data_IF_174198520911
#
_entry.id   IF_174198520911
#
_cell.length_a   1.000
_cell.length_b   1.000
_cell.length_c   1.000
_cell.angle_alpha   90.00
_cell.angle_beta   90.00
_cell.angle_gamma   90.00
#
_symmetry.space_group_name_H-M   'P 1'
#
loop_
_entity.id
_entity.type
_entity.pdbx_description
1 polymer ?
#
# COMPACT_ATOMS: atom_id res chain seq x y z
N UNK A 1 -11.45 8.86 -90.60
CA UNK A 1 -12.94 7.86 -89.99
C UNK A 1 -12.16 7.96 -88.37
N UNK A 2 -13.33 8.55 -87.69
CA UNK A 2 -13.69 8.18 -85.84
C UNK A 2 -13.86 7.03 -85.33
N UNK A 3 -13.42 5.95 -84.89
CA UNK A 3 -14.27 4.59 -84.18
C UNK A 3 -13.75 4.75 -82.57
N UNK A 4 -14.60 5.25 -81.43
CA UNK A 4 -14.95 4.91 -80.51
C UNK A 4 -13.99 4.10 -79.19
N UNK A 5 -13.46 5.20 -78.65
CA UNK A 5 -13.10 5.09 -77.41
C UNK A 5 -14.10 4.58 -76.17
N UNK A 6 -13.57 3.66 -75.58
CA UNK A 6 -14.10 1.80 -74.77
C UNK A 6 -13.34 2.71 -73.45
N UNK A 7 -14.80 2.78 -72.97
CA UNK A 7 -14.05 3.31 -70.88
C UNK A 7 -14.52 1.63 -70.38
N UNK A 8 -13.40 1.53 -69.91
CA UNK A 8 -13.80 0.27 -68.85
C UNK A 8 -13.74 0.54 -67.15
N UNK A 9 -14.55 1.22 -66.89
CA UNK A 9 -14.61 1.13 -65.31
C UNK A 9 -14.07 -0.57 -65.39
N UNK A 10 -13.31 -0.56 -64.53
CA UNK A 10 -12.77 -1.06 -63.12
C UNK A 10 -13.77 -0.56 -61.49
N UNK A 11 -14.32 -1.33 -61.28
CA UNK A 11 -15.37 -0.97 -60.05
C UNK A 11 -14.45 -2.02 -58.89
N UNK A 12 -13.25 -1.27 -58.41
CA UNK A 12 -12.57 -1.92 -57.33
C UNK A 12 -13.63 -1.63 -56.41
N UNK A 13 -14.55 -2.88 -56.02
CA UNK A 13 -15.01 -3.39 -54.63
C UNK A 13 -14.12 -3.91 -53.90
N UNK A 14 -13.22 -3.10 -52.83
CA UNK A 14 -12.14 -3.60 -51.65
C UNK A 14 -13.07 -3.53 -50.57
N UNK A 15 -13.48 -4.59 -50.19
CA UNK A 15 -14.00 -5.21 -49.42
C UNK A 15 -12.77 -4.86 -47.92
N UNK A 16 -13.78 -4.35 -46.62
CA UNK A 16 -13.12 -4.30 -45.38
C UNK A 16 -11.66 -4.83 -45.08
N UNK A 17 -11.17 -4.51 -43.79
CA UNK A 17 -10.27 -5.44 -42.72
C UNK A 17 -8.82 -5.56 -43.40
N UNK A 18 -7.82 -4.39 -42.53
CA UNK A 18 -7.41 -4.53 -41.05
C UNK A 18 -7.33 -3.07 -40.79
N UNK A 19 -8.08 -3.00 -39.54
CA UNK A 19 -7.95 -1.80 -38.92
C UNK A 19 -6.52 -2.57 -37.70
N UNK A 20 -5.92 -2.51 -37.77
CA UNK A 20 -4.31 -2.63 -36.89
C UNK A 20 -4.50 -2.04 -35.88
N UNK A 21 -5.60 -2.83 -35.28
CA UNK A 21 -5.70 -2.71 -33.80
C UNK A 21 -4.27 -3.08 -33.26
N UNK A 22 -3.49 -2.04 -32.92
CA UNK A 22 -2.25 -1.75 -32.43
C UNK A 22 -3.09 -2.19 -30.77
N UNK A 23 -3.30 -2.89 -30.33
CA UNK A 23 -3.18 -3.17 -28.98
C UNK A 23 -1.97 -2.67 -28.89
N UNK A 24 -2.15 -1.64 -27.94
CA UNK A 24 -0.66 -1.03 -26.70
C UNK A 24 -0.98 -2.10 -25.80
N UNK A 25 0.03 -2.63 -25.75
CA UNK A 25 0.11 -3.80 -24.62
C UNK A 25 0.10 -2.50 -23.26
N UNK A 26 -0.52 -2.54 -22.92
CA UNK A 26 -0.22 -1.65 -21.57
C UNK A 26 0.75 -2.59 -20.59
N UNK A 27 2.07 -1.68 -20.64
CA UNK A 27 3.16 -2.37 -20.32
C UNK A 27 2.75 -2.16 -18.31
N UNK A 28 2.66 -3.22 -17.70
CA UNK A 28 2.55 -2.72 -16.47
C UNK A 28 3.67 -2.12 -16.10
N UNK A 29 3.25 -1.09 -15.37
CA UNK A 29 4.77 -0.16 -14.71
C UNK A 29 4.48 -0.10 -13.62
N UNK A 30 5.90 -1.11 -13.29
CA UNK A 30 6.27 -1.20 -12.00
C UNK A 30 6.91 0.32 -11.08
N UNK A 31 6.27 0.54 -10.11
CA UNK A 31 6.04 1.59 -9.23
C UNK A 31 6.91 1.26 -8.19
N UNK A 32 8.00 2.33 -7.78
CA UNK A 32 9.01 1.95 -6.60
C UNK A 32 7.85 2.77 -5.50
N UNK A 33 7.83 2.52 -4.43
CA UNK A 33 7.46 3.44 -3.51
C UNK A 33 7.94 3.41 -2.11
N UNK A 34 8.30 4.50 -1.99
CA UNK A 34 9.45 5.27 -0.17
C UNK A 34 8.18 5.61 0.57
N UNK A 35 8.29 4.58 1.88
CA UNK A 35 7.31 4.99 2.97
C UNK A 35 8.21 5.79 3.99
N UNK A 36 8.24 6.89 4.64
CA UNK A 36 8.68 7.76 5.30
C UNK A 36 8.04 8.31 6.81
N UNK A 37 7.97 7.20 7.61
CA UNK A 37 7.62 7.49 8.76
C UNK A 37 8.33 8.57 9.83
N UNK A 38 7.64 9.60 10.08
CA UNK A 38 8.28 10.91 10.84
C UNK A 38 7.82 10.97 12.24
N UNK A 39 8.47 10.78 13.05
CA UNK A 39 8.60 11.29 14.89
C UNK A 39 8.11 12.68 15.32
N UNK A 40 6.57 13.08 15.19
CA UNK A 40 6.55 14.42 15.20
C UNK A 40 6.20 14.70 16.62
N UNK A 41 6.09 13.72 17.38
CA UNK A 41 6.46 14.13 18.94
C UNK A 41 7.65 14.31 19.63
N UNK A 42 6.97 14.74 20.71
CA UNK A 42 7.92 15.07 22.01
C UNK A 42 8.96 13.71 22.71
N UNK A 43 8.43 12.64 22.39
CA UNK A 43 8.67 11.19 22.78
C UNK A 43 9.34 10.55 22.03
N UNK A 44 10.66 9.64 21.99
CA UNK A 44 10.74 8.35 21.59
C UNK A 44 9.80 7.54 21.33
N UNK A 45 9.94 6.66 19.96
CA UNK A 45 8.75 5.66 19.92
C UNK A 45 9.48 4.33 19.01
N UNK A 46 8.65 3.54 19.20
CA UNK A 46 9.10 2.26 18.73
C UNK A 46 7.83 2.13 17.92
N UNK A 47 8.26 1.47 16.12
CA UNK A 47 7.12 1.48 15.42
C UNK A 47 7.37 -0.06 15.22
N UNK A 48 6.83 -1.07 15.77
CA UNK A 48 6.39 -2.59 15.54
C UNK A 48 5.91 -3.05 14.30
N UNK A 49 5.99 -3.83 13.85
CA UNK A 49 5.22 -4.53 12.67
C UNK A 49 5.05 -6.04 13.04
N UNK A 50 3.95 -6.49 12.82
CA UNK A 50 3.13 -7.27 13.03
C UNK A 50 2.86 -8.39 11.85
N UNK A 51 3.38 -9.69 11.91
CA UNK A 51 2.57 -10.53 11.15
C UNK A 51 1.96 -11.80 11.63
N UNK A 52 0.82 -11.75 11.91
CA UNK A 52 -0.05 -12.80 12.18
C UNK A 52 0.26 -13.06 14.15
N UNK A 53 0.39 -11.64 14.08
CA UNK A 53 0.43 -11.42 15.86
C UNK A 53 2.07 -11.74 16.22
N UNK A 54 3.13 -12.48 15.09
CA UNK A 54 4.44 -12.15 15.71
C UNK A 54 5.09 -10.97 15.11
N UNK A 55 6.16 -10.31 16.09
CA UNK A 55 7.09 -9.09 15.35
C UNK A 55 8.07 -9.21 14.62
N UNK A 56 8.10 -8.87 12.97
CA UNK A 56 9.02 -9.34 12.51
C UNK A 56 9.75 -7.78 11.67
N UNK A 57 9.26 -6.51 12.08
CA UNK A 57 10.26 -5.43 12.13
C UNK A 57 9.69 -4.10 13.29
N UNK A 58 10.87 -3.61 13.45
CA UNK A 58 10.85 -2.39 14.61
C UNK A 58 11.84 -1.69 13.98
N UNK A 59 11.42 -0.28 14.10
CA UNK A 59 12.22 0.84 14.03
C UNK A 59 11.85 1.84 15.36
N UNK A 60 13.30 2.17 15.63
CA UNK A 60 13.51 3.47 16.66
C UNK A 60 12.94 4.82 15.95
N UNK A 61 12.39 5.47 16.35
CA UNK A 61 12.38 7.04 15.92
C UNK A 61 12.23 8.12 16.83
N UNK A 62 13.18 8.60 17.09
CA UNK A 62 13.93 9.84 17.94
C UNK A 62 12.87 10.80 17.99
N UNK A 63 12.68 12.11 18.82
CA UNK A 63 11.90 13.12 17.92
C UNK A 63 12.71 14.13 16.93
N UNK A 64 11.34 14.23 16.04
CA UNK A 64 11.84 15.14 14.72
C UNK A 64 12.74 14.19 13.40
N UNK A 65 12.67 13.11 14.14
CA UNK A 65 13.52 12.03 13.54
C UNK A 65 12.69 10.91 12.40
N UNK A 66 13.55 10.26 11.51
CA UNK A 66 12.24 9.39 10.50
C UNK A 66 12.95 8.67 9.97
N UNK A 67 12.00 7.26 9.91
CA UNK A 67 12.65 5.76 9.19
C UNK A 67 12.43 6.16 8.03
N UNK A 68 12.91 5.51 6.92
CA UNK A 68 12.47 5.05 5.53
C UNK A 68 12.39 3.59 5.28
N UNK A 69 11.06 3.09 4.50
CA UNK A 69 10.96 1.65 4.15
C UNK A 69 10.81 1.58 2.51
N UNK A 70 11.18 0.63 1.85
CA UNK A 70 10.81 0.75 0.43
C UNK A 70 10.30 -0.57 0.03
N UNK A 71 9.39 -0.71 -0.83
CA UNK A 71 8.69 -1.41 -1.94
C UNK A 71 8.85 -1.07 -3.24
N UNK A 72 8.79 -2.02 -3.75
CA UNK A 72 8.88 -1.95 -5.65
C UNK A 72 8.13 -3.44 -6.08
N UNK A 73 6.56 -2.61 -6.68
CA UNK A 73 5.96 -3.42 -7.18
C UNK A 73 5.29 -2.83 -8.58
N UNK A 74 4.14 -3.66 -9.28
CA UNK A 74 3.73 -3.15 -10.23
C UNK A 74 2.46 -2.42 -10.74
N UNK A 75 1.98 -2.94 -8.72
CA UNK A 75 0.69 -2.63 -8.12
C UNK A 75 0.76 -1.18 -7.47
N UNK A 76 0.15 -0.40 -7.25
CA UNK A 76 -0.43 0.67 -6.29
C UNK A 76 0.45 0.30 -4.57
N UNK A 77 0.26 1.96 -3.80
CA UNK A 77 1.21 1.49 -2.68
C UNK A 77 0.12 0.76 -1.82
N UNK A 78 1.41 -0.47 -1.12
CA UNK A 78 0.84 -0.77 0.51
C UNK A 78 1.69 -0.82 1.20
N UNK A 79 1.28 0.21 1.91
CA UNK A 79 2.17 0.70 3.39
C UNK A 79 2.78 -1.12 4.02
N UNK A 80 3.56 -0.97 4.96
CA UNK A 80 4.28 -2.40 5.74
C UNK A 80 4.65 -4.07 4.80
N UNK A 81 4.18 -3.76 3.00
CA UNK A 81 4.92 -4.68 2.59
C UNK A 81 6.55 -5.00 2.49
N UNK A 82 6.96 -6.57 2.83
CA UNK A 82 8.20 -6.37 2.84
C UNK A 82 8.82 -7.43 2.18
N UNK A 83 9.59 -7.44 1.25
CA UNK A 83 10.30 -8.61 0.08
C UNK A 83 11.62 -9.36 1.23
N UNK A 84 11.26 -9.80 2.41
CA UNK A 84 13.08 -10.54 2.86
C UNK A 84 12.67 -11.57 4.04
N UNK A 85 12.96 -12.52 3.99
CA UNK A 85 13.40 -13.49 2.90
C UNK A 85 12.20 -14.25 2.16
N UNK A 86 11.47 -14.05 2.87
CA UNK A 86 10.00 -14.49 2.06
C UNK A 86 9.39 -13.28 1.89
N UNK A 87 8.03 -12.66 1.43
CA UNK A 87 7.29 -11.95 1.06
C UNK A 87 6.04 -11.85 2.74
N UNK A 88 6.69 -10.80 3.48
CA UNK A 88 6.27 -10.38 4.81
C UNK A 88 5.50 -9.45 4.33
N UNK A 89 3.79 -9.48 5.21
CA UNK A 89 2.81 -8.31 5.01
C UNK A 89 2.34 -8.10 6.37
N UNK A 90 2.62 -6.62 6.80
CA UNK A 90 2.50 -6.00 7.82
C UNK A 90 0.78 -6.02 7.68
N UNK A 91 -0.09 -7.50 8.98
CA UNK A 91 -1.38 -7.18 8.95
C UNK A 91 -1.84 -6.67 10.40
N UNK A 92 -0.39 -5.76 10.99
CA UNK A 92 -0.89 -4.99 12.50
C UNK A 92 0.48 -4.29 12.77
N UNK A 93 0.09 -2.89 13.42
CA UNK A 93 0.82 -2.07 13.82
C UNK A 93 1.08 -0.96 15.07
N UNK A 94 2.23 -1.52 15.97
CA UNK A 94 1.97 -0.72 17.11
C UNK A 94 3.22 0.32 17.16
N UNK A 95 2.67 1.57 17.54
CA UNK A 95 3.33 2.58 18.13
C UNK A 95 3.58 2.82 19.54
N UNK A 96 4.75 2.37 19.78
CA UNK A 96 5.21 2.83 21.46
C UNK A 96 6.04 3.69 21.76
N UNK A 97 5.13 4.49 22.71
CA UNK A 97 6.15 5.58 22.82
C UNK A 97 7.00 5.52 24.44
N UNK A 98 8.12 5.96 24.08
CA UNK A 98 9.03 5.54 25.63
C UNK A 98 7.74 5.83 27.26
N UNK A 99 7.03 6.29 26.93
CA UNK A 99 6.52 7.01 28.60
C UNK A 99 5.39 5.47 28.84
N UNK A 100 5.55 4.15 28.22
CA UNK A 100 4.66 3.09 28.05
C UNK A 100 3.20 3.18 27.44
N UNK A 101 2.89 4.27 26.61
CA UNK A 101 1.68 4.37 25.82
C UNK A 101 1.92 4.09 24.36
N UNK A 102 0.72 3.17 24.07
CA UNK A 102 0.36 2.67 22.79
C UNK A 102 -0.38 2.94 22.31
N UNK A 103 -0.30 2.75 20.89
CA UNK A 103 -1.20 3.24 19.81
C UNK A 103 -1.25 1.74 19.13
N UNK A 104 -2.13 1.41 18.35
CA UNK A 104 -2.32 0.26 17.50
C UNK A 104 -3.59 0.30 16.53
N UNK A 105 -2.68 -0.26 15.35
CA UNK A 105 -3.63 -0.47 14.05
C UNK A 105 -3.83 -1.69 13.19
N UNK A 106 -4.44 -2.13 13.16
CA UNK A 106 -4.75 -3.71 12.27
C UNK A 106 -5.52 -2.92 10.78
N UNK A 107 -4.79 -3.70 9.63
CA UNK A 107 -5.57 -3.87 8.26
C UNK A 107 -6.63 -4.53 8.24
N UNK A 108 -7.22 -3.70 7.91
CA UNK A 108 -8.75 -4.57 7.52
C UNK A 108 -8.46 -5.75 6.05
N UNK A 109 -9.90 -6.06 5.30
CA UNK A 109 -10.03 -7.47 5.10
C UNK A 109 -9.65 -7.01 3.27
N UNK A 110 -10.08 -5.78 3.21
CA UNK A 110 -9.82 -4.84 2.18
C UNK A 110 -8.40 -4.80 1.60
N UNK A 111 -7.83 -4.90 2.80
CA UNK A 111 -5.79 -4.90 2.29
C UNK A 111 -5.30 -3.41 2.55
N UNK A 112 -6.83 -2.61 3.23
CA UNK A 112 -6.40 -0.73 3.72
C UNK A 112 -6.73 -1.78 5.26
N UNK A 113 -6.30 -0.61 6.08
CA UNK A 113 -6.77 -0.32 7.16
C UNK A 113 -6.53 1.63 7.91
N UNK A 114 -7.29 1.60 8.77
CA UNK A 114 -7.56 3.10 9.46
C UNK A 114 -5.95 3.65 9.51
N UNK A 115 -5.82 5.31 9.38
CA UNK A 115 -4.30 5.67 9.49
C UNK A 115 -3.65 5.42 8.77
N UNK A 116 -2.11 4.63 9.45
CA UNK A 116 -1.38 4.37 8.92
C UNK A 116 -1.53 3.03 8.09
N UNK A 117 -2.44 2.58 7.77
CA UNK A 117 -2.55 1.17 6.84
C UNK A 117 -3.33 2.27 5.63
N UNK A 118 -3.81 2.98 5.70
CA UNK A 118 -4.17 4.16 4.34
C UNK A 118 -3.44 4.95 3.99
N UNK A 119 -2.84 4.96 2.91
CA UNK A 119 -1.77 5.47 2.01
C UNK A 119 -2.14 7.38 1.57
N UNK A 120 -4.08 7.23 1.77
CA UNK A 120 -4.29 9.00 1.48
C UNK A 120 -4.40 9.11 2.74
N UNK A 121 -4.49 8.76 3.83
CA UNK A 121 -4.23 9.51 4.62
C UNK A 121 -2.76 10.01 5.04
N UNK A 122 -1.76 9.89 4.44
CA UNK A 122 -0.51 10.43 4.34
C UNK A 122 -0.31 11.99 3.83
N UNK A 123 0.64 12.25 4.67
CA UNK A 123 0.64 14.20 4.50
C UNK A 123 0.78 14.54 3.01
N UNK A 124 1.67 14.16 2.51
CA UNK A 124 1.62 14.50 0.79
C UNK A 124 0.89 13.78 -0.21
N UNK A 125 -0.25 12.96 0.19
CA UNK A 125 -1.11 12.32 -0.62
C UNK A 125 -2.27 13.26 -1.26
N UNK A 126 -1.91 13.18 -2.55
CA UNK A 126 -2.77 13.38 -3.65
C UNK A 126 -3.03 12.66 -5.06
N UNK A 127 -4.56 12.70 -5.42
CA UNK A 127 -4.74 11.87 -6.13
C UNK A 127 -3.74 11.59 -7.57
N UNK A 128 -3.57 13.02 -7.98
CA UNK A 128 -2.39 13.05 -9.14
C UNK A 128 -1.12 12.72 -8.42
N UNK A 129 -0.82 11.89 -7.62
CA UNK A 129 0.13 11.04 -7.67
C UNK A 129 0.29 10.01 -8.71
N UNK A 130 -0.57 9.10 -8.68
CA UNK A 130 -0.91 8.03 -9.47
C UNK A 130 -1.17 8.32 -10.89
N UNK A 131 -1.54 9.14 -11.11
CA UNK A 131 -2.13 9.28 -12.48
C UNK A 131 -1.12 8.45 -13.05
N UNK A 132 -1.48 8.26 -14.49
CA UNK A 132 -0.52 7.38 -15.49
C UNK A 132 0.27 8.11 -16.34
N UNK A 133 0.79 9.00 -16.42
CA UNK A 133 1.52 10.18 -16.64
C UNK A 133 2.46 10.78 -15.67
N UNK A 134 2.72 10.05 -14.84
CA UNK A 134 3.67 10.79 -13.83
C UNK A 134 4.50 9.68 -13.00
N UNK A 135 5.51 10.51 -11.91
CA UNK A 135 6.65 9.66 -11.93
C UNK A 135 6.41 7.98 -11.13
N UNK A 136 7.25 7.20 -12.09
CA UNK A 136 7.16 5.57 -11.47
C UNK A 136 7.85 5.48 -10.08
N UNK A 137 8.18 6.46 -9.24
CA UNK A 137 8.90 6.74 -8.38
C UNK A 137 8.20 7.74 -7.49
N UNK A 138 7.59 7.47 -5.98
CA UNK A 138 7.33 8.50 -5.23
C UNK A 138 7.32 7.80 -3.91
N UNK A 139 7.63 9.17 -2.93
CA UNK A 139 8.05 8.79 -1.87
C UNK A 139 6.35 9.41 -0.70
N UNK A 140 5.94 8.68 -0.10
CA UNK A 140 4.37 8.85 1.30
C UNK A 140 5.14 9.30 2.33
N UNK A 141 5.11 10.36 2.92
CA UNK A 141 5.02 10.67 4.44
C UNK A 141 3.62 10.51 5.46
N UNK A 142 4.15 9.80 6.50
CA UNK A 142 3.60 9.59 7.47
C UNK A 142 4.34 10.50 8.70
N UNK A 143 3.42 11.63 9.13
CA UNK A 143 3.89 11.84 10.11
C UNK A 143 2.99 11.47 11.39
N UNK A 144 3.77 10.80 12.52
CA UNK A 144 3.15 10.27 13.82
C UNK A 144 2.89 11.66 14.66
N UNK A 145 2.14 12.14 14.92
CA UNK A 145 1.24 13.16 15.51
C UNK A 145 1.52 13.61 17.23
N UNK A 146 0.75 14.58 17.73
CA UNK A 146 0.18 14.54 19.04
C UNK A 146 -0.97 14.29 19.17
N UNK A 147 -1.55 14.27 18.40
CA UNK A 147 -3.02 14.19 18.12
C UNK A 147 -2.97 12.48 18.68
N UNK A 148 -2.22 11.55 17.88
CA UNK A 148 -2.02 9.80 17.78
C UNK A 148 -1.26 9.64 19.39
N UNK A 149 -0.51 10.32 19.73
CA UNK A 149 -0.02 10.56 21.16
C UNK A 149 -1.21 10.51 22.01
N UNK A 150 -2.44 11.74 22.23
CA UNK A 150 -3.38 12.01 22.92
C UNK A 150 -3.92 10.42 22.60
N UNK A 151 -4.30 9.50 21.46
CA UNK A 151 -5.58 8.72 20.97
C UNK A 151 -4.99 7.45 21.91
N UNK A 152 -3.07 7.39 22.38
CA UNK A 152 -2.87 6.52 22.41
C UNK A 152 -3.15 5.41 24.46
N UNK A 153 -3.48 4.58 24.32
CA UNK A 153 -3.46 3.89 25.63
C UNK A 153 -2.39 3.40 26.47
N UNK A 154 -2.76 2.95 27.65
CA UNK A 154 -1.93 2.20 28.25
C UNK A 154 -1.31 0.55 27.89
N UNK A 155 0.18 0.53 27.55
CA UNK A 155 0.34 -0.92 26.76
C UNK A 155 -0.06 -2.18 27.36
N UNK A 156 -0.49 -2.04 28.41
CA UNK A 156 -1.05 -3.55 29.18
C UNK A 156 -2.40 -3.28 28.83
N UNK A 157 -2.93 -2.55 28.88
CA UNK A 157 -4.30 -2.65 27.79
C UNK A 157 -4.63 -3.12 26.95
N UNK A 158 -3.17 -3.05 25.78
CA UNK A 158 -3.46 -2.73 24.80
C UNK A 158 -3.02 -4.35 23.89
N UNK A 159 -2.06 -5.06 24.93
CA UNK A 159 -2.09 -6.47 25.03
C UNK A 159 -2.92 -7.60 25.18
N UNK A 160 -3.77 -6.90 25.92
CA UNK A 160 -4.94 -8.16 26.50
C UNK A 160 -6.02 -7.72 25.15
N UNK A 161 -6.16 -7.09 24.66
CA UNK A 161 -7.36 -6.96 23.69
C UNK A 161 -6.22 -7.32 22.02
N UNK A 162 -5.42 -7.33 21.91
CA UNK A 162 -4.95 -8.40 20.34
C UNK A 162 -4.53 -9.70 21.00
N UNK A 163 -4.39 -10.16 22.08
CA UNK A 163 -4.21 -11.54 22.89
C UNK A 163 -5.49 -12.20 23.06
N UNK A 164 -6.82 -11.37 23.33
CA UNK A 164 -8.30 -12.13 23.56
C UNK A 164 -8.73 -12.38 22.27
N UNK A 165 -8.52 -11.19 21.33
CA UNK A 165 -8.89 -11.54 19.89
C UNK A 165 -7.73 -12.60 19.45
N UNK A 166 -6.74 -13.13 19.62
CA UNK A 166 -6.13 -14.20 19.14
C UNK A 166 -6.54 -15.73 19.77
N UNK A 167 -6.50 -15.50 20.76
CA UNK A 167 -7.63 -16.85 21.51
C UNK A 167 -8.90 -16.86 20.97
N UNK A 168 -9.66 -16.21 20.67
CA UNK A 168 -11.20 -16.52 20.34
C UNK A 168 -10.31 -16.80 18.55
N UNK A 169 -9.40 -16.55 17.73
CA UNK A 169 -9.32 -17.19 16.59
C UNK A 169 -8.95 -18.04 16.68
N UNK A 170 -7.89 -18.81 17.46
CA UNK A 170 -7.57 -20.18 17.38
C UNK A 170 -8.32 -21.38 17.93
N UNK A 171 -9.37 -20.57 19.03
CA UNK A 171 -11.02 -21.71 19.39
C UNK A 171 -11.97 -22.17 18.10
N UNK A 172 -12.36 -20.83 17.28
CA UNK A 172 -13.02 -21.22 16.38
C UNK A 172 -11.72 -21.86 14.79
N UNK A 173 -10.81 -22.18 14.55
CA UNK A 173 -10.24 -23.07 13.90
C UNK A 173 -10.04 -24.52 14.75
N UNK A 174 -10.30 -24.59 15.75
CA UNK A 174 -10.33 -26.16 16.26
C UNK A 174 -11.64 -26.39 16.11
N UNK A 175 -12.64 -25.81 16.33
CA UNK A 175 -14.43 -25.94 16.03
C UNK A 175 -14.72 -26.65 14.42
N UNK A 176 -13.80 -25.95 13.47
CA UNK A 176 -13.81 -26.29 12.23
C UNK A 176 -13.63 -27.48 11.58
N UNK A 177 -13.03 -27.98 12.26
CA UNK A 177 -12.27 -29.32 12.00
C UNK A 177 -12.36 -30.71 12.77
N UNK A 178 -13.65 -30.93 12.95
CA UNK A 178 -14.68 -32.07 14.22
C UNK A 178 -15.63 -32.06 13.13
#
# INVERSE_FOLDING_TARGET
>A
MQQKKIWTLFLIFGISVLFNSCSTRDIDTIKNVTYVYKNGTAYDLVLEVYDNGEKFKSFSISPNKEVETGTTRAEGPVPFLFYEPTMKYGDSVVIRFSNNRCLSYKRLSNGFGPKIFDYREYDNYTPRLFDQNKPITYTLYYTITVDDYNESVDCEKTQRNLLSCGLIARQQAFFYNR
#
